data_IF_488113527316
#
_entry.id   IF_488113527316
#
_cell.length_a   1.000
_cell.length_b   1.000
_cell.length_c   1.000
_cell.angle_alpha   90.00
_cell.angle_beta   90.00
_cell.angle_gamma   90.00
#
_symmetry.space_group_name_H-M   'P 1'
#
loop_
_entity.id
_entity.type
_entity.pdbx_description
1 polymer ?
#
# COMPACT_ATOMS: atom_id res chain seq x y z
N UNK A 1 -11.62 3.13 -11.38
CA UNK A 1 -10.74 4.11 -10.08
C UNK A 1 -10.20 5.00 -10.75
N UNK A 2 -10.50 6.32 -9.73
CA UNK A 2 -10.08 7.64 -10.55
C UNK A 2 -8.70 7.47 -10.85
N UNK A 3 -8.03 8.04 -12.39
CA UNK A 3 -6.74 7.97 -12.46
C UNK A 3 -5.79 9.22 -11.68
N UNK A 4 -5.97 9.28 -10.56
CA UNK A 4 -5.46 10.15 -9.42
C UNK A 4 -4.02 9.31 -8.90
N UNK A 5 -3.04 10.39 -9.50
CA UNK A 5 -1.42 10.01 -8.64
C UNK A 5 -1.14 9.90 -7.70
N UNK A 6 -1.45 9.35 -6.44
CA UNK A 6 -1.79 9.26 -5.33
C UNK A 6 0.44 9.33 -4.84
N UNK A 7 0.51 9.79 -3.51
CA UNK A 7 2.17 9.96 -3.31
C UNK A 7 2.71 8.63 -3.29
N UNK A 8 2.12 7.34 -2.53
CA UNK A 8 2.22 5.83 -2.63
C UNK A 8 2.62 5.57 -4.20
N UNK A 9 1.59 6.08 -5.24
CA UNK A 9 1.76 5.41 -6.26
C UNK A 9 2.80 6.17 -7.16
N UNK A 10 3.20 7.25 -6.96
CA UNK A 10 4.08 7.98 -7.52
C UNK A 10 5.88 6.98 -6.93
N UNK A 11 5.91 6.84 -5.50
CA UNK A 11 6.69 6.69 -4.87
C UNK A 11 7.29 4.94 -5.48
N UNK A 12 5.91 3.72 -5.07
CA UNK A 12 6.25 2.69 -6.16
C UNK A 12 6.79 2.36 -7.47
N UNK A 13 6.22 3.70 -8.36
CA UNK A 13 6.26 3.46 -9.66
C UNK A 13 8.04 3.90 -10.09
N UNK A 14 8.52 4.76 -9.00
CA UNK A 14 9.81 5.10 -8.56
C UNK A 14 10.86 4.18 -8.43
N UNK A 15 10.35 2.99 -7.23
CA UNK A 15 11.41 2.14 -7.15
C UNK A 15 11.22 0.83 -7.93
N UNK A 16 9.77 1.08 -8.98
CA UNK A 16 10.08 -0.36 -9.72
C UNK A 16 8.65 0.01 -10.63
N UNK A 17 8.58 0.01 -12.00
CA UNK A 17 7.71 0.17 -13.03
C UNK A 17 6.96 -1.34 -12.95
N UNK A 18 7.56 -1.96 -13.10
CA UNK A 18 6.77 -3.57 -12.95
C UNK A 18 5.92 -3.55 -11.45
N UNK A 19 6.38 -3.40 -10.56
CA UNK A 19 5.45 -3.50 -9.62
C UNK A 19 4.30 -2.40 -9.10
N UNK A 20 4.74 -1.39 -9.92
CA UNK A 20 3.50 -0.13 -10.30
C UNK A 20 2.30 -1.01 -11.63
N UNK A 21 2.85 -1.52 -12.31
CA UNK A 21 2.25 -2.07 -12.81
C UNK A 21 1.23 -3.13 -13.08
N UNK A 22 2.10 -3.93 -11.98
CA UNK A 22 1.25 -5.33 -11.08
C UNK A 22 0.05 -4.43 -10.11
N UNK A 23 0.71 -3.63 -9.20
CA UNK A 23 -0.57 -2.79 -8.53
C UNK A 23 -1.61 -2.92 -9.05
N UNK A 24 -1.99 -2.61 -10.57
CA UNK A 24 -3.17 -1.56 -11.17
C UNK A 24 -3.88 -3.23 -12.17
N UNK A 25 -2.73 -3.78 -12.76
CA UNK A 25 -3.16 -5.01 -13.52
C UNK A 25 -3.34 -6.16 -13.34
N UNK A 26 -2.47 -6.36 -12.18
CA UNK A 26 -2.33 -7.59 -11.83
C UNK A 26 -2.27 -7.92 -9.77
N UNK A 27 -3.38 -7.24 -9.31
CA UNK A 27 -3.10 -6.87 -8.27
C UNK A 27 -2.94 -8.39 -7.44
N UNK A 28 -3.63 -9.36 -7.85
CA UNK A 28 -3.83 -10.35 -6.48
C UNK A 28 -2.37 -11.36 -6.78
N UNK A 29 -1.43 -10.84 -7.52
CA UNK A 29 -0.19 -11.44 -7.44
C UNK A 29 0.72 -10.87 -6.01
N UNK A 30 0.39 -9.64 -5.56
CA UNK A 30 0.74 -8.31 -4.20
C UNK A 30 0.01 -9.53 -3.21
N UNK A 31 1.67 -9.87 -2.38
CA UNK A 31 1.71 -10.78 -1.36
C UNK A 31 0.65 -9.63 -0.38
N UNK A 32 -0.67 -10.61 0.59
CA UNK A 32 -0.89 -10.35 1.71
C UNK A 32 -0.28 -9.96 2.90
N UNK A 33 -0.06 -9.40 3.48
CA UNK A 33 0.96 -9.03 4.66
C UNK A 33 0.36 -10.22 5.34
N UNK A 34 1.53 -10.82 6.58
CA UNK A 34 1.17 -11.78 7.03
C UNK A 34 0.65 -11.08 8.52
N UNK A 35 -0.06 -12.04 9.28
CA UNK A 35 -0.63 -11.48 10.67
C UNK A 35 0.11 -10.94 11.73
N UNK A 36 1.57 -10.96 11.91
CA UNK A 36 2.26 -10.07 12.94
C UNK A 36 2.44 -8.32 12.06
N UNK A 37 2.87 -8.11 10.79
CA UNK A 37 2.85 -7.16 9.54
C UNK A 37 1.80 -6.46 9.81
N UNK A 38 -0.21 -7.38 9.66
CA UNK A 38 -1.16 -6.56 9.82
C UNK A 38 -1.71 -5.98 11.19
N UNK A 39 -0.68 -6.96 11.71
CA UNK A 39 -1.33 -6.37 13.55
C UNK A 39 -0.41 -5.36 13.39
N UNK A 40 0.77 -4.71 13.15
CA UNK A 40 1.29 -3.60 12.96
C UNK A 40 0.51 -2.47 12.24
N UNK A 41 0.20 -2.86 11.67
CA UNK A 41 -0.30 -1.35 10.45
C UNK A 41 -1.70 -0.80 11.43
N UNK A 42 -2.06 -1.73 11.47
CA UNK A 42 -3.42 -2.43 12.65
C UNK A 42 -3.38 -1.41 13.49
N UNK A 43 -2.55 -1.36 14.50
CA UNK A 43 -1.79 -0.70 15.88
C UNK A 43 -1.40 0.68 15.08
N UNK A 44 -0.58 0.71 13.87
CA UNK A 44 -0.24 1.93 13.70
C UNK A 44 -1.73 3.10 13.11
N UNK A 45 -3.07 2.54 12.75
CA UNK A 45 -4.30 2.90 12.58
C UNK A 45 -4.63 3.27 13.66
N UNK A 46 -4.73 2.39 15.25
CA UNK A 46 -5.41 3.39 16.28
C UNK A 46 -4.39 4.27 17.03
N UNK A 47 -3.24 4.62 17.00
CA UNK A 47 -2.42 5.43 16.98
C UNK A 47 -2.64 6.87 16.43
N UNK A 48 -3.07 6.34 14.91
CA UNK A 48 -3.09 8.12 14.00
C UNK A 48 -4.63 8.36 14.36
N UNK A 49 -5.61 7.45 15.00
CA UNK A 49 -7.07 8.12 15.59
C UNK A 49 -6.63 9.01 16.76
N UNK A 50 -6.38 8.09 17.36
CA UNK A 50 -5.54 8.50 19.03
C UNK A 50 -4.86 9.95 19.22
N UNK A 51 -4.05 10.54 18.20
CA UNK A 51 -3.20 11.81 17.91
C UNK A 51 -4.02 12.59 17.09
N UNK A 52 -5.15 12.64 16.50
CA UNK A 52 -6.25 13.38 16.26
C UNK A 52 -6.64 14.31 17.16
#
# INVERSE_FOLDING_TARGET
>A
MPQLLSKTKYLNGRQCLRYLWVLFNDSDRVPVPDANTQYIFDQGHVVGELAR
#
